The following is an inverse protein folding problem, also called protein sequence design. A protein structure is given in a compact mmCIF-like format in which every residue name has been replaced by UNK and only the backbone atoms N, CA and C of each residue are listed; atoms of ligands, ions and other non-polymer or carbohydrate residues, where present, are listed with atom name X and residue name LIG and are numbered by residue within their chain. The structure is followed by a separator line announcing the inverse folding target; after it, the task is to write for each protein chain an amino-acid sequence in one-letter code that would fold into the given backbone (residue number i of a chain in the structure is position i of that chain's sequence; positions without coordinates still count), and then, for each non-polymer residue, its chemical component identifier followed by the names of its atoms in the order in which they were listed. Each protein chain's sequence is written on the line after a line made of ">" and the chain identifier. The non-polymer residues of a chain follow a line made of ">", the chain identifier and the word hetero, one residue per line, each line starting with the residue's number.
data_IF_819154160152
#
_entry.id   IF_819154160152
#
_cell.length_a   1.000
_cell.length_b   1.000
_cell.length_c   1.000
_cell.angle_alpha   90.00
_cell.angle_beta   90.00
_cell.angle_gamma   90.00
#
_symmetry.space_group_name_H-M   'P 1'
#
loop_
_entity.id
_entity.type
_entity.pdbx_description
1 polymer ?
#
# COMPACT_ATOMS: atom_id res chain seq x y z
N UNK A 1 17.38 -1.45 40.22
CA UNK A 1 17.28 -0.51 39.10
C UNK A 1 17.12 -1.97 38.40
N UNK A 2 16.11 -1.23 37.99
CA UNK A 2 15.36 -2.56 36.91
C UNK A 2 15.93 -2.61 35.69
N UNK A 3 16.43 -3.57 35.34
CA UNK A 3 17.26 -2.90 33.72
C UNK A 3 16.32 -2.96 32.64
N UNK A 4 16.68 -1.95 31.89
CA UNK A 4 16.33 -1.14 31.04
C UNK A 4 15.78 -2.50 29.71
N UNK A 5 16.91 -3.02 29.73
CA UNK A 5 17.21 -4.47 28.50
C UNK A 5 15.91 -5.57 28.68
N UNK A 6 15.14 -5.24 30.18
CA UNK A 6 13.88 -5.97 30.20
C UNK A 6 12.67 -5.57 29.66
N UNK A 7 12.25 -4.17 29.81
CA UNK A 7 11.05 -3.00 29.01
C UNK A 7 11.16 -3.35 27.77
N UNK A 8 12.37 -3.30 27.23
CA UNK A 8 12.40 -3.04 25.64
C UNK A 8 13.13 -4.51 25.03
N UNK A 9 12.57 -5.77 24.93
CA UNK A 9 13.24 -6.03 23.70
C UNK A 9 13.33 -5.92 22.73
N UNK A 10 14.95 -5.79 22.13
CA UNK A 10 15.12 -4.54 21.33
C UNK A 10 15.12 -5.16 19.93
N UNK A 11 14.89 -7.06 19.67
CA UNK A 11 14.78 -7.67 18.58
C UNK A 11 13.25 -7.99 17.72
N UNK A 12 12.74 -7.96 18.89
CA UNK A 12 10.65 -7.78 18.90
C UNK A 12 10.31 -6.75 17.96
N UNK A 13 11.24 -5.69 18.76
CA UNK A 13 11.21 -3.78 18.72
C UNK A 13 11.55 -3.80 16.79
N UNK A 14 13.29 -4.19 16.72
CA UNK A 14 12.99 -4.13 14.93
C UNK A 14 12.13 -4.81 14.54
N UNK A 15 11.97 -5.87 14.37
CA UNK A 15 11.48 -6.57 13.55
C UNK A 15 9.79 -5.88 13.40
N UNK A 16 9.23 -5.33 14.13
CA UNK A 16 7.78 -4.62 14.19
C UNK A 16 8.15 -3.34 13.20
N UNK A 17 9.47 -2.32 13.71
CA UNK A 17 9.94 -1.33 12.86
C UNK A 17 9.79 -1.85 11.15
N UNK A 18 10.50 -2.93 11.09
CA UNK A 18 10.93 -3.12 9.42
C UNK A 18 9.69 -3.60 8.78
N UNK A 19 8.86 -4.69 9.23
CA UNK A 19 7.75 -5.16 8.93
C UNK A 19 6.85 -4.16 8.45
N UNK A 20 6.75 -2.67 9.71
CA UNK A 20 6.00 -1.25 9.52
C UNK A 20 6.70 -0.89 8.36
N UNK A 21 7.81 -0.69 8.29
CA UNK A 21 8.61 0.34 7.18
C UNK A 21 8.13 -0.23 5.62
N UNK A 22 8.61 -1.37 5.82
CA UNK A 22 8.22 -2.56 4.50
C UNK A 22 6.47 -2.62 3.98
N UNK A 23 5.87 -2.66 4.84
CA UNK A 23 4.47 -2.41 4.52
C UNK A 23 3.83 -1.24 3.75
N UNK A 24 4.86 -0.02 4.95
CA UNK A 24 4.42 1.39 4.40
C UNK A 24 4.69 1.78 3.02
N UNK A 25 6.33 1.35 2.51
CA UNK A 25 6.62 1.55 1.32
C UNK A 25 5.50 0.56 0.35
N UNK A 26 5.56 -0.32 0.46
CA UNK A 26 4.40 -1.22 -0.57
C UNK A 26 2.84 -0.55 -0.73
N UNK A 27 2.75 -0.49 0.25
CA UNK A 27 1.17 0.96 -0.52
C UNK A 27 1.34 2.12 -0.82
N UNK A 28 2.45 2.84 -0.30
CA UNK A 28 2.93 4.02 -0.76
C UNK A 28 3.20 3.41 -2.63
N UNK A 29 3.67 2.59 -3.28
CA UNK A 29 4.29 2.23 -4.09
C UNK A 29 2.87 2.07 -5.10
N UNK A 30 2.24 0.99 -4.54
CA UNK A 30 0.23 0.64 -5.16
C UNK A 30 -0.17 1.68 -5.08
N UNK A 31 0.11 3.07 -4.31
CA UNK A 31 -0.92 4.48 -4.23
C UNK A 31 -0.26 5.33 -5.12
N UNK A 32 1.20 5.11 -5.09
CA UNK A 32 1.71 6.28 -7.03
C UNK A 32 1.19 5.78 -7.87
N UNK A 33 1.29 4.44 -8.17
CA UNK A 33 1.26 3.69 -9.77
C UNK A 33 -0.94 3.73 -9.59
N UNK A 34 -1.14 3.47 -9.13
CA UNK A 34 -2.60 3.50 -8.91
C UNK A 34 -3.23 5.28 -9.44
N UNK A 35 -2.86 6.02 -8.71
CA UNK A 35 -3.00 7.90 -9.10
C UNK A 35 -2.07 8.22 -10.37
N UNK A 36 -0.81 7.36 -10.79
CA UNK A 36 -0.44 8.00 -12.69
C UNK A 36 -1.41 6.82 -13.05
N UNK A 37 -1.68 5.92 -12.74
CA UNK A 37 -2.80 4.99 -13.91
C UNK A 37 -4.02 5.88 -14.08
N UNK A 38 -4.63 6.71 -12.95
CA UNK A 38 -6.13 7.41 -12.85
C UNK A 38 -5.70 8.99 -13.68
N UNK A 39 -4.87 9.35 -13.46
CA UNK A 39 -4.22 10.47 -14.44
C UNK A 39 -4.76 10.40 -15.59
N UNK A 40 -3.67 9.07 -16.10
CA UNK A 40 -3.63 9.00 -17.46
C UNK A 40 -5.38 8.00 -18.12
N UNK A 41 -5.71 7.23 -17.46
CA UNK A 41 -7.07 7.29 -17.66
C UNK A 41 -8.36 8.51 -18.11
N UNK A 42 -7.78 9.50 -17.25
CA UNK A 42 -8.28 10.73 -17.09
C UNK A 42 -7.81 11.66 -18.51
N UNK A 43 -6.78 11.88 -19.11
CA UNK A 43 -6.17 12.18 -20.19
C UNK A 43 -6.44 11.22 -21.24
N UNK A 44 -6.52 10.30 -21.00
CA UNK A 44 -7.11 9.36 -22.20
C UNK A 44 -8.52 9.44 -22.86
N UNK A 45 -9.72 9.62 -21.53
CA UNK A 45 -10.79 10.12 -21.95
C UNK A 45 -11.05 11.64 -22.86
N UNK A 46 -9.94 12.46 -22.75
CA UNK A 46 -9.68 13.80 -23.72
C UNK A 46 -9.42 13.50 -25.09
N UNK A 47 -9.01 12.51 -25.29
CA UNK A 47 -7.85 12.06 -26.59
C UNK A 47 -8.88 11.23 -27.11
N UNK A 48 -10.22 10.69 -26.93
CA UNK A 48 -10.86 9.66 -27.75
C UNK A 48 -10.32 8.23 -27.88
N UNK A 49 -9.50 8.00 -26.92
CA UNK A 49 -8.77 6.52 -27.31
C UNK A 49 -9.33 5.68 -26.57
N UNK A 50 -10.43 4.84 -26.39
CA UNK A 50 -10.91 4.02 -25.91
C UNK A 50 -10.14 3.17 -25.18
N UNK A 51 -9.84 2.09 -26.07
CA UNK A 51 -8.75 1.14 -25.37
C UNK A 51 -7.81 1.32 -24.59
N UNK A 52 -6.92 2.42 -24.11
CA UNK A 52 -6.08 2.15 -23.27
C UNK A 52 -6.85 3.29 -22.04
N UNK A 53 -7.80 4.07 -22.13
CA UNK A 53 -8.68 4.78 -21.21
C UNK A 53 -9.12 2.92 -20.42
N UNK A 54 -9.87 1.91 -21.00
CA UNK A 54 -10.35 0.79 -20.12
C UNK A 54 -8.99 0.03 -19.59
N UNK A 55 -7.76 0.34 -19.96
CA UNK A 55 -6.87 -0.59 -19.76
C UNK A 55 -6.26 0.33 -17.84
N UNK A 56 -5.84 1.71 -18.31
CA UNK A 56 -5.65 2.24 -17.19
C UNK A 56 -6.91 2.36 -16.21
N UNK A 57 -8.02 2.46 -16.19
CA UNK A 57 -9.77 2.25 -15.74
C UNK A 57 -9.54 0.74 -14.54
N UNK A 58 -8.84 -0.40 -15.07
CA UNK A 58 -8.75 -1.54 -14.52
C UNK A 58 -7.69 -1.70 -13.56
N UNK A 59 -5.88 -1.01 -13.51
CA UNK A 59 -5.29 -0.66 -13.85
C UNK A 59 -5.56 -0.02 -12.30
N UNK A 60 -6.45 0.62 -11.74
CA UNK A 60 -6.78 1.61 -11.07
C UNK A 60 -7.72 0.74 -10.09
N UNK A 61 -8.79 0.39 -10.58
CA UNK A 61 -9.48 -0.82 -9.76
C UNK A 61 -8.68 -1.64 -9.00
N UNK A 62 -7.54 -2.09 -9.69
CA UNK A 62 -6.73 -3.44 -9.30
C UNK A 62 -6.05 -2.85 -8.02
N UNK A 63 -5.46 -1.54 -8.25
CA UNK A 63 -4.64 -1.06 -6.99
C UNK A 63 -5.27 -0.87 -5.92
N UNK A 64 -7.09 -0.20 -6.34
CA UNK A 64 -7.93 0.28 -5.15
C UNK A 64 -7.84 -1.36 -4.34
N UNK A 65 -7.99 -2.18 -4.94
CA UNK A 65 -8.55 -3.70 -4.37
C UNK A 65 -7.39 -4.14 -3.92
N UNK A 66 -6.27 -3.70 -4.21
CA UNK A 66 -4.42 -3.96 -3.65
C UNK A 66 -4.63 -3.36 -2.07
N UNK A 67 -4.77 -1.81 -2.07
CA UNK A 67 -4.70 -1.37 -0.61
C UNK A 67 -5.76 -1.35 -0.02
N UNK A 68 -7.01 -1.63 0.10
CA UNK A 68 -8.01 -2.46 0.73
C UNK A 68 -7.78 -3.68 1.10
N UNK A 69 -7.39 -4.72 0.42
CA UNK A 69 -6.62 -5.83 0.93
C UNK A 69 -5.22 -5.57 1.90
N UNK A 70 -4.90 -5.13 1.38
CA UNK A 70 -3.60 -3.96 2.35
C UNK A 70 -4.00 -3.87 3.80
N UNK A 71 -5.24 -2.54 3.61
CA UNK A 71 -5.59 -2.89 5.27
C UNK A 71 -6.22 -3.48 5.90
N UNK A 72 -6.94 -4.63 5.26
CA UNK A 72 -7.78 -5.87 5.94
C UNK A 72 -6.68 -6.45 6.64
N UNK A 73 -5.61 -6.61 5.82
CA UNK A 73 -4.16 -7.60 6.07
C UNK A 73 -3.76 -7.01 7.35
N UNK A 74 -3.12 -6.02 7.37
CA UNK A 74 -2.32 -4.81 8.30
C UNK A 74 -3.41 -4.66 9.76
N UNK A 75 -5.11 -4.73 9.78
CA UNK A 75 -5.81 -4.87 10.88
C UNK A 75 -5.62 -5.94 11.35
N UNK A 76 -5.97 -7.05 10.50
CA UNK A 76 -5.89 -8.88 11.31
C UNK A 76 -4.43 -9.15 11.84
N UNK A 77 -3.36 -8.34 11.27
CA UNK A 77 -1.97 -8.56 11.87
C UNK A 77 -2.00 -8.08 12.97
N UNK A 78 -2.14 -6.82 13.10
CA UNK A 78 -2.48 -6.43 14.58
C UNK A 78 -3.57 -6.54 15.50
N UNK A 79 -4.39 -7.18 14.87
CA UNK A 79 -6.03 -8.46 16.28
C UNK A 79 -5.24 -9.19 16.62
N UNK A 80 -4.00 -10.17 15.88
CA UNK A 80 -3.36 -11.56 16.21
C UNK A 80 -2.28 -10.98 17.53
#
# INVERSE_FOLDING_TARGET
>A
MIPFAQIVEIDPLLEAIWTSVAFGLGVLVIAAIGVRASLRAAEQRGEHHEGAFASYGFVTIFCGLLLVAAVVLGIWAMTQ
#
